data_IF_202374872515
#
_entry.id   IF_202374872515
#
_cell.length_a   1.000
_cell.length_b   1.000
_cell.length_c   1.000
_cell.angle_alpha   90.00
_cell.angle_beta   90.00
_cell.angle_gamma   90.00
#
_symmetry.space_group_name_H-M   'P 1'
#
loop_
_entity.id
_entity.type
_entity.pdbx_description
1 polymer ?
#
# COMPACT_ATOMS: atom_id res chain seq x y z
N UNK A 1 65.87 12.69 1.40
CA UNK A 1 65.54 12.89 -0.25
C UNK A 1 64.47 12.16 -0.44
N UNK A 2 63.83 12.36 -0.51
CA UNK A 2 62.65 13.00 -1.24
C UNK A 2 62.59 12.02 -2.05
N UNK A 3 61.69 11.18 -2.41
CA UNK A 3 60.49 10.90 -4.05
C UNK A 3 59.37 10.38 -3.63
N UNK A 4 58.29 10.36 -3.01
CA UNK A 4 57.26 10.98 -3.33
C UNK A 4 56.35 9.91 -4.14
N UNK A 5 55.49 9.47 -3.95
CA UNK A 5 54.41 8.96 -5.14
C UNK A 5 53.20 8.50 -4.78
N UNK A 6 52.60 9.84 -4.65
CA UNK A 6 51.34 9.43 -4.89
C UNK A 6 50.48 9.16 -5.62
N UNK A 7 49.76 7.63 -5.15
CA UNK A 7 48.60 7.61 -6.26
C UNK A 7 47.58 7.65 -5.36
N UNK A 8 46.12 8.39 -5.98
CA UNK A 8 45.47 8.53 -5.61
C UNK A 8 44.10 7.76 -5.52
N UNK A 9 43.94 7.48 -4.57
CA UNK A 9 42.59 6.71 -3.67
C UNK A 9 41.41 7.41 -4.36
N UNK A 10 40.48 7.06 -5.24
CA UNK A 10 39.68 7.20 -5.97
C UNK A 10 38.49 7.00 -5.02
N UNK A 11 37.59 7.87 -4.17
CA UNK A 11 37.36 7.66 -3.26
C UNK A 11 35.83 7.51 -4.06
N UNK A 12 35.33 6.40 -4.71
CA UNK A 12 33.38 6.17 -5.15
C UNK A 12 32.46 6.92 -3.90
N UNK A 13 32.38 8.17 -4.03
CA UNK A 13 30.85 8.69 -3.70
C UNK A 13 29.56 7.67 -4.02
N UNK A 14 29.27 6.50 -3.62
CA UNK A 14 27.87 5.90 -3.45
C UNK A 14 27.20 7.39 -2.92
N UNK A 15 26.44 7.54 -3.93
CA UNK A 15 25.39 8.96 -3.70
C UNK A 15 23.84 7.97 -3.06
N UNK A 16 24.06 7.96 -1.75
CA UNK A 16 23.15 7.78 -0.79
C UNK A 16 22.12 8.34 -1.03
N UNK A 17 20.66 8.06 -2.30
CA UNK A 17 19.68 8.52 -2.47
C UNK A 17 18.95 8.69 -1.51
N UNK A 18 19.14 10.00 -0.83
CA UNK A 18 17.66 10.74 0.05
C UNK A 18 16.69 10.69 -0.71
N UNK A 19 15.36 9.78 -0.39
CA UNK A 19 14.03 9.28 -0.75
C UNK A 19 13.01 10.72 -0.27
N UNK A 20 12.32 11.57 -0.51
CA UNK A 20 11.57 12.65 0.10
C UNK A 20 10.11 11.64 0.36
N UNK A 21 9.56 11.81 1.62
CA UNK A 21 8.77 11.15 1.99
C UNK A 21 7.71 12.15 2.77
N UNK A 22 6.69 12.12 3.26
CA UNK A 22 5.68 12.48 4.08
C UNK A 22 5.05 11.28 5.07
N UNK A 23 5.19 11.81 6.67
CA UNK A 23 4.30 11.15 7.24
C UNK A 23 2.39 10.71 6.93
N UNK A 24 2.28 9.66 7.06
CA UNK A 24 0.82 9.69 6.71
C UNK A 24 -0.07 9.63 7.84
N UNK A 25 0.61 9.56 9.18
CA UNK A 25 -0.09 10.04 10.35
C UNK A 25 1.01 10.52 11.52
N UNK A 26 0.18 10.47 12.28
CA UNK A 26 1.37 10.72 13.84
C UNK A 26 2.11 9.67 14.13
N UNK A 27 3.21 10.10 14.04
CA UNK A 27 4.32 8.59 14.41
C UNK A 27 5.12 9.12 15.30
N UNK A 28 6.27 8.20 15.98
CA UNK A 28 6.99 7.90 17.06
C UNK A 28 8.48 8.21 15.89
N UNK A 29 9.71 9.03 16.51
CA UNK A 29 10.99 8.95 15.61
C UNK A 29 11.67 8.26 16.78
N UNK A 30 11.54 6.87 16.10
CA UNK A 30 12.62 6.44 17.35
C UNK A 30 13.88 6.07 17.70
N UNK A 31 14.83 6.00 18.34
CA UNK A 31 16.77 5.93 18.26
C UNK A 31 16.93 4.96 17.38
N UNK A 32 16.26 3.26 17.64
CA UNK A 32 16.51 2.12 16.78
C UNK A 32 15.42 1.58 16.03
N UNK A 33 15.89 1.10 15.32
CA UNK A 33 15.00 -0.09 13.96
C UNK A 33 14.21 -1.17 14.74
N UNK A 34 13.32 -0.70 16.27
CA UNK A 34 13.10 -1.61 17.06
C UNK A 34 11.75 -0.80 17.96
N UNK A 35 10.56 -1.92 18.17
CA UNK A 35 9.46 -1.39 18.54
C UNK A 35 9.58 -0.58 20.19
N UNK A 36 10.60 -0.99 21.15
CA UNK A 36 10.78 -0.70 22.49
C UNK A 36 11.72 0.22 22.51
N UNK A 37 12.85 0.40 21.28
CA UNK A 37 13.50 1.69 21.56
C UNK A 37 12.96 2.97 22.11
N UNK A 38 13.40 4.09 22.63
CA UNK A 38 13.40 5.02 23.28
C UNK A 38 12.83 5.93 22.06
N UNK A 39 12.02 7.18 21.96
CA UNK A 39 11.64 7.92 21.12
C UNK A 39 12.47 8.82 21.66
N UNK A 40 12.58 9.93 20.31
CA UNK A 40 13.25 10.43 20.22
C UNK A 40 12.49 11.94 19.70
N UNK A 41 11.58 12.06 19.02
CA UNK A 41 10.41 12.65 18.97
C UNK A 41 8.80 12.06 18.68
N UNK A 42 8.45 12.94 18.60
CA UNK A 42 6.81 12.49 17.70
C UNK A 42 6.58 13.44 16.40
N UNK A 43 6.45 13.17 15.51
CA UNK A 43 6.24 13.38 14.04
C UNK A 43 4.76 13.81 14.00
N UNK A 44 3.80 15.04 13.47
CA UNK A 44 3.18 14.87 13.40
C UNK A 44 2.43 14.07 11.67
N UNK A 45 0.86 13.88 11.38
CA UNK A 45 0.86 13.52 10.09
C UNK A 45 0.72 14.56 8.92
N UNK A 46 1.51 14.33 7.93
CA UNK A 46 1.84 15.07 6.45
C UNK A 46 3.11 15.92 6.75
N UNK A 47 3.91 15.12 8.08
CA UNK A 47 5.20 15.80 8.19
C UNK A 47 6.37 15.74 6.90
N UNK A 48 6.54 16.18 6.69
CA UNK A 48 8.18 15.77 5.30
C UNK A 48 9.55 15.42 6.27
N UNK A 49 10.09 14.25 5.26
CA UNK A 49 11.10 14.07 5.91
C UNK A 49 12.08 12.99 5.06
N UNK A 50 13.29 12.98 5.15
CA UNK A 50 14.32 12.68 3.90
C UNK A 50 14.66 10.99 4.37
N UNK A 51 14.20 9.83 3.59
CA UNK A 51 14.60 8.40 3.88
C UNK A 51 16.09 8.51 3.56
N UNK A 52 17.04 7.97 4.34
CA UNK A 52 18.17 7.28 3.96
C UNK A 52 18.36 6.21 4.06
N UNK A 53 17.85 5.32 5.03
CA UNK A 53 18.28 3.90 4.95
C UNK A 53 17.07 3.18 5.35
N UNK A 54 16.67 1.98 4.93
CA UNK A 54 15.80 1.12 5.24
C UNK A 54 15.98 -0.26 5.75
N UNK A 55 15.65 -0.58 6.77
CA UNK A 55 16.16 -1.77 7.09
C UNK A 55 14.46 -2.83 8.36
N UNK A 56 14.34 -4.14 7.74
CA UNK A 56 12.65 -4.60 7.61
C UNK A 56 11.80 -3.63 7.40
N UNK A 57 11.10 -3.81 8.76
CA UNK A 57 9.65 -2.49 8.82
C UNK A 57 10.26 -1.41 9.17
N UNK A 58 11.04 -0.96 9.31
CA UNK A 58 12.20 0.81 9.61
C UNK A 58 12.55 1.03 8.24
N UNK A 59 12.31 2.52 8.46
CA UNK A 59 12.60 3.78 7.40
C UNK A 59 13.69 4.68 8.24
N UNK A 60 14.75 4.60 8.66
CA UNK A 60 15.90 6.05 9.17
C UNK A 60 15.49 7.31 8.21
N UNK A 61 14.72 8.25 9.00
CA UNK A 61 14.45 9.24 8.24
C UNK A 61 15.32 10.51 8.89
N UNK A 62 15.15 11.27 7.97
CA UNK A 62 15.89 12.81 8.50
C UNK A 62 14.97 13.82 8.26
N UNK A 63 14.44 14.78 9.62
CA UNK A 63 13.32 15.73 9.01
C UNK A 63 13.72 16.95 9.32
N UNK A 64 13.69 17.94 8.44
CA UNK A 64 13.59 19.80 7.88
C UNK A 64 14.48 20.02 9.57
N UNK A 65 14.43 19.72 10.65
CA UNK A 65 14.58 20.47 11.71
C UNK A 65 16.11 19.73 11.84
N UNK A 66 16.64 18.91 11.23
CA UNK A 66 18.16 18.15 11.42
C UNK A 66 17.76 17.04 12.29
N UNK A 67 16.51 16.36 12.94
CA UNK A 67 16.80 14.98 13.84
C UNK A 67 16.61 14.10 12.76
N UNK A 68 17.49 13.24 13.70
CA UNK A 68 17.31 11.35 12.57
C UNK A 68 16.62 10.53 13.36
N UNK A 69 16.36 9.49 12.92
CA UNK A 69 15.57 8.30 13.65
C UNK A 69 14.80 7.79 13.06
N UNK A 70 14.53 6.52 13.23
CA UNK A 70 13.89 5.18 12.73
C UNK A 70 12.20 5.69 13.02
N UNK A 71 11.13 5.78 11.65
CA UNK A 71 10.21 5.26 12.06
C UNK A 71 9.37 4.07 11.23
N UNK A 72 8.18 3.73 11.10
CA UNK A 72 7.59 3.05 10.74
C UNK A 72 7.49 2.85 9.02
N UNK A 73 7.73 1.94 8.24
CA UNK A 73 7.48 1.84 6.72
C UNK A 73 6.28 2.25 6.68
N UNK A 74 5.14 1.54 7.15
CA UNK A 74 4.21 2.06 7.45
C UNK A 74 2.97 3.49 7.48
N UNK A 75 3.89 4.14 8.24
CA UNK A 75 3.85 5.32 8.36
C UNK A 75 4.40 6.44 7.58
N UNK A 76 4.75 6.32 6.33
CA UNK A 76 5.49 7.11 5.39
C UNK A 76 4.73 6.63 4.15
N UNK A 77 4.66 7.99 3.61
CA UNK A 77 4.05 8.11 1.95
C UNK A 77 5.22 8.46 1.19
N UNK A 78 5.66 8.10 -0.05
CA UNK A 78 6.49 8.31 -0.66
C UNK A 78 5.97 9.03 -1.89
N UNK A 79 6.44 10.28 -2.00
CA UNK A 79 5.98 11.34 -3.76
C UNK A 79 6.54 10.43 -4.53
N UNK A 80 5.26 9.71 -5.63
CA UNK A 80 5.94 8.71 -6.77
C UNK A 80 6.52 9.60 -7.76
N UNK A 81 6.73 11.07 -7.79
CA UNK A 81 7.28 11.74 -8.79
C UNK A 81 8.83 11.49 -8.69
N UNK A 82 9.24 10.91 -7.92
CA UNK A 82 11.37 10.57 -7.45
C UNK A 82 11.24 9.39 -8.80
N UNK A 83 10.39 8.59 -9.66
CA UNK A 83 10.65 7.50 -9.81
C UNK A 83 10.12 7.70 -11.54
N UNK A 84 9.04 8.46 -11.95
CA UNK A 84 8.71 8.49 -13.13
C UNK A 84 8.76 9.35 -13.49
N UNK A 85 9.58 9.06 -15.04
CA UNK A 85 10.00 10.08 -16.30
C UNK A 85 8.91 9.98 -17.01
N UNK A 86 8.56 11.80 -17.24
CA UNK A 86 7.30 11.93 -17.72
C UNK A 86 7.13 10.87 -19.31
N UNK A 87 5.57 11.52 -18.98
CA UNK A 87 4.54 11.99 -20.16
C UNK A 87 3.32 11.38 -20.00
N UNK A 88 2.49 12.50 -20.12
CA UNK A 88 0.62 12.17 -20.49
C UNK A 88 -0.12 12.65 -19.82
N UNK A 89 -0.40 14.49 -20.14
CA UNK A 89 -1.93 15.06 -19.33
C UNK A 89 -2.62 14.14 -19.92
N UNK A 90 -3.65 13.81 -19.02
CA UNK A 90 -4.76 12.77 -18.95
C UNK A 90 -5.19 13.02 -17.76
N UNK A 91 -6.82 13.00 -17.41
CA UNK A 91 -7.59 12.78 -15.68
C UNK A 91 -7.34 10.99 -15.50
N UNK A 92 -7.38 10.25 -16.50
CA UNK A 92 -6.99 8.53 -16.35
C UNK A 92 -5.49 8.32 -15.76
N UNK A 93 -4.44 9.40 -15.73
CA UNK A 93 -3.40 9.26 -14.81
C UNK A 93 -3.17 8.98 -13.39
N UNK A 94 -4.55 10.31 -12.79
CA UNK A 94 -4.26 9.88 -11.36
C UNK A 94 -5.00 8.93 -11.05
N UNK A 95 -6.02 7.65 -11.32
CA UNK A 95 -6.54 6.79 -11.54
C UNK A 95 -5.56 5.83 -11.82
N UNK A 96 -4.73 6.09 -12.46
CA UNK A 96 -3.66 4.86 -13.18
C UNK A 96 -2.71 4.75 -12.07
N UNK A 97 -1.97 5.76 -11.51
CA UNK A 97 -1.62 5.98 -10.18
C UNK A 97 -1.86 5.88 -9.27
N UNK A 98 -2.80 5.63 -8.92
CA UNK A 98 -3.54 5.18 -7.48
C UNK A 98 -3.63 3.55 -7.98
N UNK A 99 -3.69 2.73 -8.95
CA UNK A 99 -3.78 1.66 -9.21
C UNK A 99 -2.51 1.07 -8.96
N UNK A 100 -1.20 1.65 -9.61
CA UNK A 100 0.36 1.47 -9.56
C UNK A 100 1.15 1.66 -8.59
N UNK A 101 0.89 2.90 -8.04
CA UNK A 101 1.23 3.50 -6.87
C UNK A 101 1.52 2.72 -5.25
N UNK A 102 0.98 1.56 -5.47
CA UNK A 102 0.63 0.81 -4.14
C UNK A 102 1.37 -0.48 -4.33
N UNK A 103 2.29 -0.51 -5.40
CA UNK A 103 3.17 -2.32 -5.97
C UNK A 103 4.30 -1.65 -5.55
N UNK A 104 4.33 -2.00 -4.03
CA UNK A 104 5.95 -2.65 -3.85
C UNK A 104 5.93 -4.07 -4.08
N UNK A 105 6.93 -4.44 -4.77
CA UNK A 105 7.14 -5.48 -5.24
C UNK A 105 7.01 -6.80 -4.11
N UNK A 106 6.47 -7.36 -3.60
CA UNK A 106 6.40 -8.64 -2.90
C UNK A 106 4.59 -8.99 -2.72
N UNK A 107 4.39 -10.44 -2.71
CA UNK A 107 3.25 -10.87 -2.94
C UNK A 107 2.27 -10.38 -1.96
N UNK A 108 1.47 -9.36 -2.65
CA UNK A 108 0.05 -9.12 -1.43
C UNK A 108 -1.31 -9.67 -1.72
N UNK A 109 -1.64 -11.34 -1.45
CA UNK A 109 -2.89 -11.44 -1.41
C UNK A 109 -3.98 -10.91 -1.58
N UNK A 110 -4.88 -10.36 -1.76
CA UNK A 110 -5.65 -9.70 -2.50
C UNK A 110 -7.37 -9.78 -1.65
N UNK A 111 -8.13 -8.86 -1.06
CA UNK A 111 -8.94 -9.44 -0.05
C UNK A 111 -10.34 -8.71 -1.08
N UNK A 112 -9.47 -7.57 -1.97
CA UNK A 112 -10.81 -7.03 -3.42
C UNK A 112 -10.67 -6.82 -4.33
N UNK A 113 -10.77 -7.48 -5.60
CA UNK A 113 -11.32 -7.42 -6.68
C UNK A 113 -9.57 -7.53 -7.69
N UNK A 114 -9.15 -8.61 -8.54
CA UNK A 114 -8.94 -8.39 -9.14
C UNK A 114 -7.44 -8.46 -9.95
N UNK A 115 -7.10 -9.44 -8.76
CA UNK A 115 -5.08 -9.72 -8.95
C UNK A 115 -5.18 -10.92 -9.19
N UNK A 116 -5.20 -12.18 -10.68
CA UNK A 116 -5.03 -13.52 -10.72
C UNK A 116 -6.34 -13.86 -11.83
N UNK A 117 -6.88 -13.00 -12.38
CA UNK A 117 -8.02 -13.46 -13.59
C UNK A 117 -7.73 -11.80 -14.56
N UNK A 118 -7.35 -12.76 -16.08
CA UNK A 118 -7.19 -11.72 -17.08
C UNK A 118 -8.28 -11.17 -17.39
N UNK A 119 -8.61 -10.53 -18.44
CA UNK A 119 -10.15 -10.13 -19.17
C UNK A 119 -10.13 -11.34 -20.10
N UNK A 120 -9.57 -12.02 -20.45
CA UNK A 120 -9.68 -13.44 -21.15
C UNK A 120 -10.83 -14.61 -20.26
N UNK A 121 -9.92 -14.51 -19.42
CA UNK A 121 -10.42 -15.10 -17.97
C UNK A 121 -11.77 -15.29 -17.56
N UNK A 122 -11.94 -13.48 -17.82
CA UNK A 122 -13.39 -12.97 -17.18
C UNK A 122 -14.33 -13.25 -18.14
N UNK A 123 -14.16 -12.69 -19.56
CA UNK A 123 -14.56 -12.94 -20.85
C UNK A 123 -15.24 -14.96 -20.82
N UNK A 124 -14.48 -15.49 -20.18
CA UNK A 124 -14.91 -17.63 -20.71
C UNK A 124 -15.28 -17.82 -19.19
N UNK A 125 -15.60 -16.53 -18.35
CA UNK A 125 -16.08 -17.48 -17.39
C UNK A 125 -17.58 -17.71 -17.26
N UNK A 126 -17.69 -18.88 -16.92
CA UNK A 126 -19.08 -19.47 -16.68
C UNK A 126 -19.33 -20.09 -15.30
N UNK A 127 -21.12 -19.78 -15.64
CA UNK A 127 -21.28 -20.46 -13.71
C UNK A 127 -21.19 -22.05 -13.66
N UNK A 128 -20.02 -21.93 -12.41
CA UNK A 128 -20.01 -23.41 -11.61
C UNK A 128 -21.57 -23.69 -11.27
N UNK A 129 -22.13 -24.74 -10.89
CA UNK A 129 -23.64 -25.01 -10.25
C UNK A 129 -22.81 -25.61 -9.40
N UNK A 130 -22.00 -26.57 -9.33
CA UNK A 130 -21.37 -27.47 -8.46
C UNK A 130 -20.58 -26.64 -6.71
N UNK A 131 -19.61 -25.63 -7.58
CA UNK A 131 -19.61 -24.26 -6.68
C UNK A 131 -20.79 -23.65 -5.92
N UNK A 132 -21.94 -23.57 -6.45
CA UNK A 132 -22.64 -22.61 -6.35
C UNK A 132 -23.42 -23.43 -5.14
N UNK A 133 -23.56 -24.60 -5.36
CA UNK A 133 -23.79 -25.59 -4.34
C UNK A 133 -23.38 -25.63 -3.04
N UNK A 134 -21.60 -25.76 -3.01
CA UNK A 134 -20.76 -25.71 -2.38
C UNK A 134 -21.11 -24.57 -1.34
N UNK A 135 -21.23 -23.26 -1.86
CA UNK A 135 -21.29 -22.36 -1.12
C UNK A 135 -22.39 -22.01 -0.86
N UNK A 136 -24.12 -22.82 -1.04
CA UNK A 136 -25.27 -22.94 -0.37
C UNK A 136 -25.23 -23.44 1.17
N UNK A 137 -24.18 -24.25 1.21
CA UNK A 137 -23.52 -25.14 2.33
C UNK A 137 -23.87 -24.38 3.48
N UNK A 138 -22.81 -23.04 3.36
CA UNK A 138 -22.03 -22.26 4.05
C UNK A 138 -23.16 -21.34 4.61
N UNK A 139 -24.15 -20.86 4.02
CA UNK A 139 -25.60 -20.17 3.90
C UNK A 139 -25.89 -20.18 5.50
N UNK A 140 -26.06 -19.48 6.58
CA UNK A 140 -26.32 -19.40 7.68
C UNK A 140 -27.67 -19.04 7.42
N UNK A 141 -29.02 -19.53 8.51
CA UNK A 141 -30.26 -19.51 8.48
C UNK A 141 -30.87 -17.93 9.02
N UNK A 142 -31.88 -17.48 8.46
CA UNK A 142 -32.17 -16.59 8.87
C UNK A 142 -32.40 -16.38 10.61
N UNK A 143 -33.34 -17.35 10.79
CA UNK A 143 -32.99 -17.13 12.85
C UNK A 143 -31.73 -17.24 13.82
N UNK A 144 -30.72 -18.06 12.83
CA UNK A 144 -29.40 -17.83 13.90
C UNK A 144 -29.18 -16.85 13.66
N UNK A 145 -29.16 -16.13 12.32
CA UNK A 145 -28.72 -15.00 12.21
C UNK A 145 -29.22 -13.76 12.74
N UNK A 146 -30.53 -13.67 13.00
CA UNK A 146 -31.10 -12.81 13.61
C UNK A 146 -30.86 -12.83 15.38
N UNK A 147 -30.77 -14.17 15.92
CA UNK A 147 -29.97 -14.38 17.42
C UNK A 147 -28.89 -14.00 17.59
N UNK A 148 -27.62 -14.10 16.98
CA UNK A 148 -26.36 -13.16 16.79
C UNK A 148 -26.63 -12.17 16.85
N UNK A 149 -27.87 -11.48 16.04
CA UNK A 149 -27.64 -9.31 15.99
C UNK A 149 -28.37 -9.03 17.13
N UNK A 150 -28.93 -9.90 18.01
CA UNK A 150 -29.71 -8.97 19.07
C UNK A 150 -28.68 -9.44 20.25
N UNK A 151 -27.96 -10.45 19.99
CA UNK A 151 -26.91 -10.64 21.49
C UNK A 151 -25.47 -9.86 21.20
N UNK A 152 -25.39 -9.41 19.83
CA UNK A 152 -24.35 -8.44 19.45
C UNK A 152 -24.77 -7.05 19.50
N UNK A 153 -26.23 -6.64 19.51
CA UNK A 153 -26.22 -5.49 19.78
C UNK A 153 -26.77 -5.06 18.07
N UNK A 154 -26.78 -5.48 17.43
CA UNK A 154 -26.42 -4.94 16.08
C UNK A 154 -27.43 -4.44 15.23
N UNK A 155 -27.64 -3.19 15.09
CA UNK A 155 -28.75 -2.11 13.77
C UNK A 155 -28.81 -2.90 12.56
N UNK A 156 -30.01 -2.95 11.71
CA UNK A 156 -30.10 -2.93 10.64
C UNK A 156 -30.15 -2.41 9.54
N UNK A 157 -29.88 -2.74 8.48
CA UNK A 157 -29.35 -1.46 7.86
C UNK A 157 -30.48 -2.09 6.12
N UNK A 158 -30.98 -1.40 5.72
CA UNK A 158 -31.60 -1.64 4.28
C UNK A 158 -30.32 -1.08 3.19
N UNK A 159 -29.75 -2.19 2.78
CA UNK A 159 -28.94 -2.13 1.58
C UNK A 159 -29.73 -2.41 0.54
N UNK A 160 -29.98 -1.41 -0.69
CA UNK A 160 -30.61 -1.53 -1.97
C UNK A 160 -29.98 -2.68 -2.79
N UNK A 161 -30.34 -3.69 -3.94
CA UNK A 161 -29.98 -4.82 -4.63
C UNK A 161 -29.18 -3.77 -5.60
N UNK A 162 -27.88 -4.25 -6.13
CA UNK A 162 -27.66 -4.04 -7.51
C UNK A 162 -28.56 -4.12 -8.75
N UNK A 163 -28.53 -3.27 -9.47
CA UNK A 163 -29.50 -3.10 -10.34
C UNK A 163 -28.99 -4.64 -11.55
N UNK A 164 -29.66 -5.45 -11.81
CA UNK A 164 -29.26 -6.66 -12.78
C UNK A 164 -29.04 -5.65 -13.78
N UNK A 165 -28.05 -6.61 -14.63
CA UNK A 165 -27.13 -6.02 -15.79
C UNK A 165 -28.55 -6.44 -16.89
N UNK A 166 -28.20 -5.44 -17.62
CA UNK A 166 -29.49 -5.51 -19.02
C UNK A 166 -28.83 -6.31 -19.44
N UNK A 167 -29.61 -7.54 -20.07
CA UNK A 167 -29.04 -8.48 -21.03
C UNK A 167 -28.73 -7.90 -22.56
N UNK A 168 -27.92 -7.87 -22.67
CA UNK A 168 -26.54 -7.59 -24.21
C UNK A 168 -28.22 -7.77 -25.17
N UNK A 169 -29.11 -6.83 -25.97
CA UNK A 169 -29.71 -7.29 -27.02
C UNK A 169 -28.55 -7.78 -28.27
N UNK A 170 -28.46 -9.21 -28.46
CA UNK A 170 -27.90 -9.69 -29.60
C UNK A 170 -28.30 -8.83 -30.26
N UNK A 171 -27.84 -8.25 -31.53
CA UNK A 171 -27.98 -7.51 -32.35
C UNK A 171 -27.42 -8.55 -33.94
N UNK A 172 -28.87 -9.05 -34.74
CA UNK A 172 -28.49 -9.93 -35.86
C UNK A 172 -27.42 -10.51 -36.48
#
# INVERSE_FOLDING_TARGET
MKRSSLLASLLLAGAAAAEPAVTSRQTELQAQPQSDAATVATLAGNTRVDVQVRKGAWSQVKTAAGQNGWVRMLALKFDSAAGAQSAGSGGGTMLAGLLTGGRTSNSATVTTGVRGLSEEDLQNAQANPGELQKLQQFVVGRQPAQAFADRSRLAAQKVDYLRAPSAAQGGN
#
